data_IF_997479371538
#
_entry.id   IF_997479371538
#
_cell.length_a   1.000
_cell.length_b   1.000
_cell.length_c   1.000
_cell.angle_alpha   90.00
_cell.angle_beta   90.00
_cell.angle_gamma   90.00
#
_symmetry.space_group_name_H-M   'P 1'
#
loop_
_entity.id
_entity.type
_entity.pdbx_description
1 polymer ?
#
# COMPACT_ATOMS: atom_id res chain seq x y z
N UNK A 1 -24.77 5.19 14.23
CA UNK A 1 -24.55 4.11 15.63
C UNK A 1 -25.34 4.29 17.01
N UNK A 2 -26.39 4.97 17.14
CA UNK A 2 -26.85 5.36 18.26
C UNK A 2 -27.43 4.32 19.21
N UNK A 3 -27.19 4.29 20.08
CA UNK A 3 -26.87 2.70 21.13
C UNK A 3 -25.86 1.54 20.75
N UNK A 4 -25.39 2.31 19.43
CA UNK A 4 -24.20 1.09 19.07
C UNK A 4 -22.81 1.32 19.65
N UNK A 5 -21.96 0.96 18.83
CA UNK A 5 -20.13 1.09 18.74
C UNK A 5 -20.03 1.80 17.07
N UNK A 6 -19.40 2.94 17.35
CA UNK A 6 -18.12 3.54 16.14
C UNK A 6 -16.94 3.39 16.39
N UNK A 7 -16.38 3.03 15.26
CA UNK A 7 -15.14 3.04 15.14
C UNK A 7 -14.10 4.02 14.58
N UNK A 8 -13.60 4.50 14.86
CA UNK A 8 -12.28 5.65 14.26
C UNK A 8 -11.20 5.48 14.03
N UNK A 9 -11.15 4.99 12.52
CA UNK A 9 -9.66 4.61 12.61
C UNK A 9 -8.88 6.02 11.89
N UNK A 10 -7.71 5.44 12.17
CA UNK A 10 -6.66 6.94 12.03
C UNK A 10 -6.82 8.05 12.61
N UNK A 11 -7.56 7.70 13.42
CA UNK A 11 -8.23 9.49 13.95
C UNK A 11 -7.03 10.42 14.63
N UNK A 12 -5.48 10.14 14.36
CA UNK A 12 -4.45 10.76 14.27
C UNK A 12 -4.28 11.62 12.68
N UNK A 13 -5.11 11.82 12.06
CA UNK A 13 -5.10 12.36 11.00
C UNK A 13 -6.27 13.19 10.74
N UNK A 14 -7.34 13.31 11.96
CA UNK A 14 -7.87 14.06 12.05
C UNK A 14 -8.04 15.53 11.67
N UNK A 15 -8.73 16.62 10.75
CA UNK A 15 -8.22 18.00 11.09
C UNK A 15 -8.82 18.47 12.32
N UNK A 16 -7.83 19.46 13.27
CA UNK A 16 -8.15 20.20 14.28
C UNK A 16 -9.58 20.71 14.39
N UNK A 17 -10.00 20.90 13.22
CA UNK A 17 -11.74 21.68 13.27
C UNK A 17 -12.78 20.55 13.66
N UNK A 18 -12.46 18.84 12.96
CA UNK A 18 -12.76 18.13 13.37
C UNK A 18 -12.62 17.22 14.15
N UNK A 19 -12.04 17.60 14.94
CA UNK A 19 -11.67 17.28 16.09
C UNK A 19 -12.19 18.00 17.15
N UNK A 20 -12.56 19.43 17.26
CA UNK A 20 -13.45 20.31 17.97
C UNK A 20 -15.22 19.89 17.94
N UNK A 21 -15.47 19.45 16.72
CA UNK A 21 -16.78 18.68 16.63
C UNK A 21 -16.85 17.14 17.25
N UNK A 22 -15.82 16.26 17.22
CA UNK A 22 -16.01 14.82 17.46
C UNK A 22 -16.03 14.97 19.25
N UNK A 23 -15.24 15.82 19.48
CA UNK A 23 -15.14 16.16 21.23
C UNK A 23 -16.47 16.38 22.10
N UNK A 24 -17.14 17.21 20.77
CA UNK A 24 -18.67 17.96 21.46
C UNK A 24 -19.48 16.30 21.67
N UNK A 25 -19.63 15.09 20.45
CA UNK A 25 -20.00 14.25 20.10
C UNK A 25 -19.67 13.52 21.47
N UNK A 26 -18.64 13.44 22.02
CA UNK A 26 -17.43 12.31 23.12
C UNK A 26 -18.21 13.32 24.39
N UNK A 27 -17.90 14.48 24.18
CA UNK A 27 -18.50 15.16 25.57
C UNK A 27 -20.28 14.95 26.14
N UNK A 28 -21.13 15.66 25.25
CA UNK A 28 -22.04 16.19 25.24
C UNK A 28 -23.23 14.89 24.40
N UNK A 29 -22.98 14.04 23.84
CA UNK A 29 -23.57 13.05 23.16
C UNK A 29 -24.62 13.51 21.85
N UNK A 30 -23.87 14.86 21.47
CA UNK A 30 -24.89 15.51 20.72
C UNK A 30 -23.86 16.00 19.46
N UNK A 31 -24.62 16.00 18.32
CA UNK A 31 -24.22 16.59 17.03
C UNK A 31 -25.07 17.37 16.38
N UNK A 32 -24.71 18.25 15.12
CA UNK A 32 -25.41 18.75 14.02
C UNK A 32 -25.50 18.26 12.85
N UNK A 33 -26.29 18.00 11.86
CA UNK A 33 -25.70 17.69 10.29
C UNK A 33 -25.47 19.17 9.55
N UNK A 34 -25.01 18.38 8.99
CA UNK A 34 -23.98 19.77 7.91
C UNK A 34 -25.08 20.60 7.00
N UNK A 35 -25.33 21.89 7.60
CA UNK A 35 -26.16 23.15 7.45
C UNK A 35 -27.19 22.65 8.11
N UNK A 36 -27.49 22.01 9.30
CA UNK A 36 -28.72 21.93 10.60
C UNK A 36 -28.32 23.12 11.34
N UNK A 37 -29.39 23.41 12.21
CA UNK A 37 -29.06 23.53 13.44
C UNK A 37 -29.48 23.34 14.42
N UNK A 38 -30.11 22.34 14.49
CA UNK A 38 -31.25 21.29 15.40
C UNK A 38 -30.36 20.74 15.84
N UNK A 39 -29.41 20.51 17.39
CA UNK A 39 -28.52 19.48 17.53
C UNK A 39 -29.64 18.01 17.67
N UNK A 40 -28.82 16.76 17.33
CA UNK A 40 -29.19 15.51 17.77
C UNK A 40 -28.51 14.57 18.70
N UNK A 41 -29.00 14.10 19.33
CA UNK A 41 -28.53 13.21 20.59
C UNK A 41 -28.21 11.53 20.19
N UNK A 42 -26.99 11.75 20.69
CA UNK A 42 -26.68 10.44 20.16
C UNK A 42 -26.03 9.31 21.56
N UNK A 43 -26.39 8.23 21.59
CA UNK A 43 -25.80 7.30 22.92
C UNK A 43 -24.70 6.15 22.21
N UNK A 44 -23.68 6.57 21.54
CA UNK A 44 -22.39 5.93 20.93
C UNK A 44 -21.30 5.50 21.75
N UNK A 45 -20.74 4.59 21.68
CA UNK A 45 -19.45 3.71 22.41
C UNK A 45 -18.12 4.33 21.02
N UNK A 46 -17.51 4.83 21.28
CA UNK A 46 -16.12 4.86 20.73
C UNK A 46 -15.10 4.25 20.89
N UNK A 47 -14.41 3.82 19.62
CA UNK A 47 -13.23 3.12 19.62
C UNK A 47 -12.58 3.53 18.43
N UNK A 48 -11.48 4.15 19.16
CA UNK A 48 -10.58 5.07 18.35
C UNK A 48 -8.81 4.01 18.00
N UNK A 49 -8.72 4.10 16.77
CA UNK A 49 -7.32 3.43 16.51
C UNK A 49 -6.62 4.18 15.40
N UNK A 50 -5.01 4.08 15.91
CA UNK A 50 -3.82 4.97 14.96
C UNK A 50 -2.86 4.66 14.79
N UNK A 51 -2.28 4.66 13.93
CA UNK A 51 -0.84 4.64 14.11
C UNK A 51 0.48 5.60 14.40
N UNK A 52 -0.25 6.46 14.69
CA UNK A 52 0.30 7.95 14.83
C UNK A 52 0.67 8.09 16.70
N UNK A 53 2.00 8.90 17.10
CA UNK A 53 2.15 8.76 18.08
C UNK A 53 1.12 10.26 18.81
N UNK A 54 -0.14 10.32 19.22
CA UNK A 54 -0.80 11.39 19.53
C UNK A 54 -0.34 12.38 20.75
N UNK A 55 0.56 11.55 21.41
CA UNK A 55 1.20 12.79 22.47
C UNK A 55 1.80 13.62 21.41
N UNK A 56 3.48 13.20 21.18
CA UNK A 56 3.82 13.97 19.88
C UNK A 56 2.85 14.92 19.26
N UNK A 57 2.13 14.79 18.84
CA UNK A 57 1.03 15.02 18.21
C UNK A 57 0.10 16.32 18.97
N UNK A 58 0.15 16.29 20.31
CA UNK A 58 -0.45 17.16 20.94
C UNK A 58 0.64 18.64 21.40
N UNK A 59 1.71 17.48 21.53
CA UNK A 59 2.93 18.80 21.80
C UNK A 59 3.37 19.29 20.71
N UNK A 60 2.95 19.05 19.67
CA UNK A 60 3.25 19.78 18.23
C UNK A 60 1.77 20.84 17.88
N UNK A 61 0.86 20.55 18.84
CA UNK A 61 -0.32 21.11 17.97
C UNK A 61 -1.01 20.85 16.82
N UNK A 62 -0.59 19.29 16.59
CA UNK A 62 -2.19 18.99 15.68
C UNK A 62 -3.01 18.23 16.19
N UNK A 63 -2.58 17.79 16.94
CA UNK A 63 -4.17 16.99 17.76
C UNK A 63 -4.60 18.06 19.31
N UNK A 64 -5.65 18.04 19.20
CA UNK A 64 -6.22 18.64 21.15
C UNK A 64 -5.94 17.89 21.99
N UNK A 65 -5.42 18.66 23.24
CA UNK A 65 -5.00 18.10 24.37
C UNK A 65 -6.05 17.29 24.95
N UNK A 66 -7.61 18.04 24.96
CA UNK A 66 -8.92 17.94 25.68
C UNK A 66 -9.76 16.56 25.11
N UNK A 67 -9.28 16.26 23.58
CA UNK A 67 -9.79 15.16 22.79
C UNK A 67 -9.04 13.96 23.40
N UNK A 68 -7.68 14.32 23.13
CA UNK A 68 -6.69 12.97 23.93
C UNK A 68 -6.69 12.72 24.80
N UNK A 69 -6.92 13.15 25.95
CA UNK A 69 -7.50 12.81 27.40
C UNK A 69 -9.23 12.55 27.44
N UNK A 70 -9.89 12.50 26.65
CA UNK A 70 -11.06 12.06 26.25
C UNK A 70 -11.30 10.31 25.51
N UNK A 71 -10.37 10.38 24.65
CA UNK A 71 -9.57 9.02 23.87
C UNK A 71 -9.23 8.23 24.60
N UNK A 72 -8.17 8.71 25.09
CA UNK A 72 -6.98 7.73 26.17
C UNK A 72 -7.77 7.23 27.42
N UNK A 73 -8.51 6.73 27.77
CA UNK A 73 -8.99 6.09 28.72
C UNK A 73 -8.75 4.85 28.76
N UNK A 74 -8.85 4.12 28.08
CA UNK A 74 -8.42 2.53 27.81
C UNK A 74 -7.67 2.31 26.72
N UNK A 75 -6.47 2.27 26.49
CA UNK A 75 -4.91 2.20 25.94
C UNK A 75 -4.83 0.95 25.24
N UNK A 76 -4.80 -0.11 24.09
CA UNK A 76 -4.18 -1.17 23.84
C UNK A 76 -3.49 -0.99 22.80
N UNK A 77 -2.18 -1.63 23.28
CA UNK A 77 -0.87 -1.26 22.00
C UNK A 77 -1.01 -2.80 21.35
N UNK A 78 -0.80 -3.06 19.93
CA UNK A 78 -0.87 -3.95 19.19
C UNK A 78 0.66 -4.12 18.60
N UNK A 79 1.41 -5.12 19.19
CA UNK A 79 2.64 -4.85 18.67
C UNK A 79 2.90 -5.17 16.84
N UNK A 80 4.15 -4.50 16.47
CA UNK A 80 4.28 -4.99 15.26
C UNK A 80 4.60 -6.67 14.64
N UNK A 81 4.18 -7.09 13.97
CA UNK A 81 4.28 -8.21 13.39
C UNK A 81 6.21 -9.17 13.49
N UNK A 82 6.89 -7.89 13.15
CA UNK A 82 8.24 -8.60 14.03
C UNK A 82 8.82 -8.67 15.86
N UNK A 83 7.64 -8.31 16.39
CA UNK A 83 7.81 -8.60 17.93
C UNK A 83 7.01 -9.30 17.86
N UNK A 84 6.63 -10.46 17.46
CA UNK A 84 5.48 -11.55 17.37
C UNK A 84 5.66 -12.78 16.38
N UNK A 85 7.22 -12.94 16.15
CA UNK A 85 7.62 -13.55 15.07
C UNK A 85 7.17 -15.35 15.53
N UNK A 86 6.39 -15.50 16.59
CA UNK A 86 5.59 -16.64 16.68
C UNK A 86 4.42 -16.73 15.68
N UNK A 87 3.68 -16.00 15.06
CA UNK A 87 2.01 -15.38 14.83
C UNK A 87 2.18 -15.35 13.20
N UNK A 88 3.66 -15.37 12.54
CA UNK A 88 3.73 -15.40 11.04
C UNK A 88 3.66 -16.55 10.65
N UNK A 89 3.79 -17.67 10.82
CA UNK A 89 3.79 -18.91 10.38
C UNK A 89 2.22 -19.26 10.47
N UNK A 90 1.29 -18.77 11.62
CA UNK A 90 -0.31 -18.98 11.66
C UNK A 90 -1.13 -18.24 11.11
N UNK A 91 -0.50 -16.75 10.52
CA UNK A 91 -1.22 -16.06 9.40
C UNK A 91 -1.29 -16.30 8.41
N UNK A 92 0.20 -16.41 7.96
CA UNK A 92 0.68 -16.84 7.07
C UNK A 92 -0.31 -18.27 6.61
N UNK A 93 -0.57 -19.70 6.96
CA UNK A 93 -1.35 -20.47 7.08
C UNK A 93 -3.07 -20.02 6.84
N UNK A 94 -3.39 -19.00 8.16
CA UNK A 94 -4.73 -18.68 7.87
C UNK A 94 -4.44 -18.18 6.37
N UNK A 95 -4.05 -17.01 5.52
CA UNK A 95 -4.00 -15.91 4.81
C UNK A 95 -4.01 -17.32 3.19
N UNK A 96 -3.32 -18.04 3.41
CA UNK A 96 -3.07 -19.31 1.97
C UNK A 96 -4.29 -19.84 2.33
N UNK A 97 -4.70 -20.29 3.14
CA UNK A 97 -6.27 -21.25 3.21
C UNK A 97 -7.44 -20.48 2.86
N UNK A 98 -7.49 -19.12 3.23
CA UNK A 98 -8.14 -18.28 3.04
C UNK A 98 -8.66 -17.84 1.09
N UNK A 99 -7.10 -17.83 0.48
CA UNK A 99 -7.03 -17.36 -1.29
C UNK A 99 -7.28 -19.19 -1.40
N UNK A 100 -7.39 -20.17 -0.81
CA UNK A 100 -7.49 -21.74 -1.48
C UNK A 100 -5.82 -22.06 -2.02
N UNK A 101 -4.76 -21.72 -1.31
CA UNK A 101 -3.71 -22.85 -1.90
C UNK A 101 -3.48 -23.90 -1.01
N UNK A 102 -2.79 -24.27 -2.14
CA UNK A 102 -2.57 -25.63 -1.22
C UNK A 102 -1.46 -25.88 -0.15
N UNK A 103 -0.41 -24.87 -0.33
CA UNK A 103 0.67 -24.65 0.37
C UNK A 103 0.20 -24.28 1.73
N UNK A 104 0.99 -25.32 2.63
CA UNK A 104 1.34 -25.09 4.04
C UNK A 104 2.44 -24.78 4.91
N UNK A 105 2.72 -24.31 5.85
CA UNK A 105 3.36 -23.73 6.57
C UNK A 105 4.57 -25.36 6.75
N UNK A 106 3.53 -26.21 7.38
CA UNK A 106 3.90 -27.54 7.96
C UNK A 106 4.80 -28.11 6.74
N UNK A 107 4.46 -28.34 5.33
CA UNK A 107 5.09 -28.66 4.43
C UNK A 107 6.65 -28.02 4.09
N UNK A 108 6.74 -26.55 3.88
CA UNK A 108 7.55 -25.62 4.21
C UNK A 108 9.30 -26.35 4.58
N UNK A 109 10.41 -26.05 3.54
CA UNK A 109 11.58 -26.50 4.25
C UNK A 109 12.14 -25.60 5.36
N UNK A 110 12.81 -26.27 6.32
CA UNK A 110 13.32 -25.47 7.55
C UNK A 110 13.57 -24.04 7.15
N UNK A 111 14.77 -24.08 6.04
CA UNK A 111 15.80 -22.48 5.91
C UNK A 111 14.41 -22.02 4.57
N UNK A 112 13.01 -22.21 4.51
CA UNK A 112 11.91 -21.09 4.32
C UNK A 112 11.05 -20.64 5.12
N UNK A 113 11.01 -22.00 6.46
CA UNK A 113 10.53 -21.46 7.35
C UNK A 113 11.48 -20.28 8.26
N UNK A 114 12.87 -20.48 8.23
CA UNK A 114 13.59 -19.74 8.67
C UNK A 114 13.62 -17.88 7.94
N UNK A 115 13.67 -18.42 6.72
CA UNK A 115 13.38 -17.01 6.53
C UNK A 115 12.65 -16.31 6.69
N UNK A 116 11.00 -17.03 6.60
CA UNK A 116 9.78 -15.60 6.80
C UNK A 116 10.01 -15.31 8.04
N UNK A 117 10.15 -16.27 8.73
CA UNK A 117 10.11 -15.65 10.53
C UNK A 117 11.21 -14.85 11.03
N UNK A 118 12.57 -14.41 10.22
CA UNK A 118 13.72 -13.90 10.22
C UNK A 118 12.82 -12.41 9.43
N UNK A 119 12.18 -12.01 8.56
CA UNK A 119 11.52 -10.96 7.87
C UNK A 119 11.16 -9.96 8.94
N UNK A 120 11.31 -8.81 8.47
CA UNK A 120 11.13 -7.79 9.57
C UNK A 120 9.46 -7.24 9.40
N UNK A 121 8.83 -7.51 7.77
CA UNK A 121 7.56 -7.07 7.53
C UNK A 121 7.10 -5.54 8.39
N UNK A 122 7.81 -4.22 7.41
CA UNK A 122 7.68 -3.30 7.67
C UNK A 122 6.21 -2.96 7.11
N UNK A 123 4.96 -2.80 6.58
CA UNK A 123 4.01 -3.68 6.20
C UNK A 123 3.43 -4.40 6.99
N UNK A 124 3.39 -4.95 8.10
CA UNK A 124 2.68 -5.77 9.25
C UNK A 124 2.40 -7.02 8.13
N UNK A 125 1.10 -6.97 9.18
CA UNK A 125 0.03 -8.41 8.56
C UNK A 125 -0.23 -8.25 7.07
N UNK A 126 -0.52 -7.04 6.59
CA UNK A 126 -0.68 -6.31 4.88
C UNK A 126 0.26 -6.97 3.86
N UNK A 127 1.73 -6.68 4.71
CA UNK A 127 2.63 -7.21 3.78
C UNK A 127 2.78 -8.92 3.57
N UNK A 128 2.43 -9.41 4.52
CA UNK A 128 1.92 -11.09 4.84
C UNK A 128 0.93 -11.59 4.07
N UNK A 129 0.28 -10.59 4.14
CA UNK A 129 -1.23 -11.33 3.32
C UNK A 129 -0.76 -11.07 1.82
N UNK A 130 -0.44 -10.01 1.33
CA UNK A 130 0.17 -9.65 0.29
C UNK A 130 1.08 -10.80 -0.37
N UNK A 131 2.09 -11.31 0.88
CA UNK A 131 2.76 -12.29 0.03
C UNK A 131 2.33 -13.78 0.13
N UNK A 132 1.18 -14.03 0.69
CA UNK A 132 0.17 -15.11 0.43
C UNK A 132 -0.68 -15.28 -1.03
N UNK A 133 -0.96 -13.84 -1.04
CA UNK A 133 -1.60 -14.09 -2.11
C UNK A 133 -0.86 -14.32 -3.01
N UNK A 134 0.64 -13.60 -3.64
CA UNK A 134 1.84 -14.02 -4.54
C UNK A 134 2.31 -15.54 -4.39
N UNK A 135 2.24 -15.56 -2.96
CA UNK A 135 2.60 -17.49 -3.26
C UNK A 135 1.07 -18.30 -3.57
N UNK A 136 -0.08 -17.87 -3.93
CA UNK A 136 -1.19 -18.70 -4.46
C UNK A 136 -1.01 -18.85 -5.90
N UNK A 137 -0.67 -17.37 -6.45
CA UNK A 137 -0.49 -16.81 -8.09
C UNK A 137 0.96 -17.86 -8.55
N UNK A 138 1.55 -18.00 -7.98
CA UNK A 138 2.86 -18.73 -8.45
C UNK A 138 2.47 -19.86 -8.41
N UNK A 139 1.89 -20.57 -7.27
CA UNK A 139 1.68 -21.66 -6.98
C UNK A 139 0.41 -22.43 -7.14
N UNK A 140 -0.35 -22.37 -8.50
CA UNK A 140 -1.18 -22.84 -8.45
C UNK A 140 -1.50 -24.85 -8.90
N UNK A 141 -1.66 -25.14 -7.25
CA UNK A 141 -2.25 -26.10 -7.10
C UNK A 141 -0.83 -27.14 -6.54
N UNK A 142 0.04 -26.65 -6.38
CA UNK A 142 1.21 -27.05 -5.55
C UNK A 142 1.00 -26.87 -4.13
N UNK A 143 1.82 -27.91 -3.40
CA UNK A 143 2.06 -27.96 -1.87
C UNK A 143 3.57 -27.49 -1.18
N UNK A 144 4.51 -27.51 -2.06
CA UNK A 144 5.64 -27.17 -1.60
C UNK A 144 6.25 -25.78 -1.70
N UNK A 145 7.31 -25.49 -1.32
CA UNK A 145 7.51 -24.16 -1.83
C UNK A 145 9.26 -23.61 -1.51
N UNK A 146 10.02 -23.85 -3.01
CA UNK A 146 11.33 -23.71 -2.46
C UNK A 146 12.36 -22.55 -2.07
N UNK A 147 13.49 -22.24 -1.41
CA UNK A 147 13.67 -20.75 -1.13
C UNK A 147 14.28 -20.00 -2.75
N UNK A 148 14.42 -20.81 -3.51
CA UNK A 148 14.53 -19.67 -4.89
C UNK A 148 13.19 -19.06 -4.98
N UNK A 149 12.26 -19.92 -4.87
CA UNK A 149 10.74 -19.60 -5.71
C UNK A 149 10.46 -18.29 -4.66
N UNK A 150 10.77 -18.72 -3.04
CA UNK A 150 10.07 -17.08 -2.20
C UNK A 150 11.04 -16.28 -2.77
N UNK A 151 12.04 -16.38 -2.66
CA UNK A 151 13.02 -15.07 -2.59
C UNK A 151 12.10 -13.92 -4.20
N UNK A 152 12.10 -14.91 -5.45
CA UNK A 152 11.85 -14.83 -6.30
C UNK A 152 10.21 -13.75 -6.35
N UNK A 153 9.38 -14.42 -5.62
CA UNK A 153 8.01 -14.21 -5.09
C UNK A 153 8.44 -12.95 -4.23
N UNK A 154 9.18 -12.81 -3.19
CA UNK A 154 9.23 -11.34 -2.21
C UNK A 154 9.69 -10.47 -2.88
N UNK A 155 10.56 -10.37 -3.76
CA UNK A 155 11.30 -9.04 -4.82
C UNK A 155 10.25 -8.65 -5.65
N UNK A 156 9.01 -9.48 -6.07
CA UNK A 156 8.25 -8.68 -6.94
C UNK A 156 7.71 -7.94 -6.71
N UNK A 157 7.62 -6.58 -7.76
CA UNK A 157 7.18 -5.30 -6.92
C UNK A 157 5.77 -5.57 -6.77
N UNK A 158 5.19 -4.30 -5.58
CA UNK A 158 4.09 -4.88 -5.42
C UNK A 158 2.65 -3.99 -6.10
N UNK A 159 2.15 -4.66 -7.30
CA UNK A 159 1.01 -4.14 -7.28
C UNK A 159 -0.05 -3.70 -6.28
N UNK A 160 -0.20 -2.46 -6.40
CA UNK A 160 -1.03 -2.06 -5.36
C UNK A 160 -2.06 -1.82 -6.36
N UNK A 161 -3.17 -2.83 -6.77
CA UNK A 161 -4.45 -3.24 -6.81
C UNK A 161 -5.28 -2.25 -5.62
N UNK A 162 -5.80 -1.10 -5.85
CA UNK A 162 -6.90 -0.58 -4.83
C UNK A 162 -6.72 0.39 -3.69
N UNK A 163 -5.74 1.51 -3.91
CA UNK A 163 -6.21 2.53 -3.05
C UNK A 163 -5.92 3.60 -3.99
N UNK A 164 -6.58 4.20 -5.08
CA UNK A 164 -6.81 5.06 -5.69
C UNK A 164 -7.47 6.29 -5.53
N UNK A 165 -7.41 7.09 -4.33
CA UNK A 165 -8.15 8.12 -4.31
C UNK A 165 -7.36 9.19 -2.94
N UNK A 166 -6.29 9.99 -3.08
CA UNK A 166 -6.33 10.62 -2.09
C UNK A 166 -4.97 11.57 -2.42
N UNK A 167 -5.32 12.62 -2.84
CA UNK A 167 -3.81 13.78 -3.26
C UNK A 167 -2.17 13.64 -2.93
N UNK A 168 -1.74 13.77 -4.44
CA UNK A 168 -0.51 14.10 -5.13
C UNK A 168 -0.11 15.46 -4.08
N UNK A 169 1.09 14.66 -3.20
CA UNK A 169 1.62 16.12 -2.91
C UNK A 169 2.97 15.55 -2.79
N UNK A 170 3.94 15.83 -3.86
CA UNK A 170 5.25 15.78 -4.22
C UNK A 170 6.03 16.24 -3.01
N UNK A 171 7.09 15.59 -2.01
CA UNK A 171 8.19 15.80 -1.79
C UNK A 171 9.01 15.01 -2.03
N UNK A 172 9.95 14.98 -2.86
CA UNK A 172 11.11 13.87 -3.30
C UNK A 172 12.12 14.03 -1.84
N UNK A 173 12.47 13.20 -1.19
CA UNK A 173 13.04 13.12 -0.42
C UNK A 173 14.39 11.70 -0.91
N UNK A 174 15.63 12.13 -1.38
CA UNK A 174 16.11 10.74 -2.22
C UNK A 174 16.71 9.93 -1.35
N UNK A 175 16.34 8.54 -1.54
CA UNK A 175 17.09 7.41 -1.67
C UNK A 175 17.75 7.10 -2.85
N UNK A 176 19.10 7.24 -2.77
CA UNK A 176 19.91 7.04 -4.06
C UNK A 176 20.03 5.62 -4.23
N UNK A 177 18.91 4.67 -4.38
CA UNK A 177 19.09 3.13 -5.35
C UNK A 177 19.21 3.30 -6.55
N UNK A 178 20.38 2.54 -7.07
CA UNK A 178 20.75 3.21 -8.70
C UNK A 178 19.80 1.72 -8.99
N UNK A 179 18.91 2.23 -9.53
CA UNK A 179 18.59 0.73 -10.80
C UNK A 179 18.92 0.39 -11.73
N UNK A 180 18.76 -0.94 -11.87
CA UNK A 180 19.67 -1.32 -12.78
C UNK A 180 20.00 -0.71 -14.25
N UNK A 181 20.59 -0.74 -14.85
CA UNK A 181 20.66 0.11 -16.42
C UNK A 181 19.56 -0.13 -17.27
N UNK A 182 18.98 -1.27 -17.10
CA UNK A 182 17.87 -1.61 -18.08
C UNK A 182 16.38 -1.52 -17.64
N UNK A 183 16.52 -0.95 -16.68
CA UNK A 183 15.13 -0.46 -15.87
C UNK A 183 14.20 0.72 -16.09
N UNK A 184 13.42 0.64 -16.33
CA UNK A 184 12.43 1.92 -16.79
C UNK A 184 11.24 2.39 -15.60
N UNK A 185 11.23 3.75 -15.36
CA UNK A 185 10.41 4.08 -14.64
C UNK A 185 9.38 4.88 -15.47
N UNK A 186 8.32 4.23 -15.44
CA UNK A 186 7.20 4.82 -16.35
C UNK A 186 6.27 5.72 -15.61
N UNK A 187 5.60 6.71 -15.70
CA UNK A 187 4.34 7.31 -15.14
C UNK A 187 3.82 6.71 -16.03
N UNK A 188 2.35 6.18 -14.53
CA UNK A 188 1.22 6.23 -15.02
C UNK A 188 0.03 6.95 -16.06
N UNK A 189 0.24 6.77 -17.30
CA UNK A 189 -0.85 8.17 -17.80
C UNK A 189 -1.78 7.38 -18.97
N UNK A 190 -2.14 7.51 -19.94
CA UNK A 190 -2.97 6.73 -20.78
C UNK A 190 -1.86 5.70 -22.11
N UNK A 191 -2.85 4.34 -22.09
CA UNK A 191 -1.76 3.57 -22.72
C UNK A 191 -1.20 3.91 -23.82
N UNK A 192 -1.38 4.65 -24.58
CA UNK A 192 -0.97 5.49 -25.67
C UNK A 192 0.88 6.02 -25.18
N UNK A 193 0.46 6.80 -24.36
CA UNK A 193 1.73 7.75 -23.55
C UNK A 193 2.62 6.76 -22.37
N UNK A 194 2.18 5.24 -22.36
CA UNK A 194 2.88 4.59 -21.23
C UNK A 194 3.83 4.31 -22.94
N UNK A 195 3.15 3.59 -23.52
CA UNK A 195 4.16 2.84 -25.28
C UNK A 195 5.13 3.88 -25.60
N UNK A 196 4.25 5.18 -25.88
CA UNK A 196 5.63 5.85 -26.49
C UNK A 196 6.70 5.85 -25.32
N UNK A 197 6.71 6.33 -23.80
CA UNK A 197 7.52 5.89 -22.96
C UNK A 197 8.44 4.80 -23.13
N UNK A 198 7.80 3.81 -23.10
CA UNK A 198 8.55 2.55 -23.46
C UNK A 198 9.13 2.24 -24.81
N UNK A 199 8.75 2.91 -25.66
CA UNK A 199 9.48 3.10 -27.14
C UNK A 199 10.61 3.90 -27.02
N UNK A 200 10.40 5.50 -26.47
CA UNK A 200 11.44 5.75 -26.36
C UNK A 200 12.67 5.56 -25.24
N UNK A 201 12.40 4.96 -24.62
CA UNK A 201 13.26 4.55 -23.84
C UNK A 201 14.43 3.34 -24.42
N UNK A 202 13.34 2.16 -25.00
CA UNK A 202 14.26 1.30 -25.57
C UNK A 202 15.37 1.77 -26.92
N UNK A 203 14.79 2.77 -27.54
CA UNK A 203 15.52 3.82 -28.64
C UNK A 203 16.69 4.13 -27.91
N UNK A 204 16.77 4.50 -26.66
CA UNK A 204 18.07 5.42 -26.06
C UNK A 204 18.77 4.64 -25.51
N UNK A 205 18.20 2.93 -24.85
CA UNK A 205 18.91 2.08 -24.58
C UNK A 205 19.56 1.23 -25.61
N UNK A 206 18.98 0.66 -26.95
CA UNK A 206 19.76 0.22 -27.92
C UNK A 206 20.31 1.66 -28.83
N UNK A 207 20.84 2.87 -28.54
CA UNK A 207 21.45 3.61 -29.36
C UNK A 207 20.65 4.18 -30.71
N UNK A 208 19.31 4.16 -31.22
CA UNK A 208 18.79 3.71 -32.02
C UNK A 208 18.51 2.83 -33.33
N UNK A 209 18.84 1.71 -32.42
CA UNK A 209 18.76 0.52 -33.42
C UNK A 209 17.81 0.01 -33.95
N UNK A 210 16.71 0.23 -34.28
CA UNK A 210 15.67 0.04 -34.71
C UNK A 210 15.26 -1.76 -35.05
N UNK A 211 15.86 -1.97 -35.13
CA UNK A 211 15.94 -3.51 -35.65
C UNK A 211 15.80 -4.47 -33.92
N UNK A 212 16.82 -4.04 -32.76
CA UNK A 212 16.96 -4.81 -31.94
C UNK A 212 15.89 -4.20 -30.99
N UNK A 213 15.27 -2.91 -30.44
CA UNK A 213 13.47 -1.90 -30.29
C UNK A 213 12.60 -3.29 -30.88
N UNK A 214 12.86 -3.70 -31.60
CA UNK A 214 11.44 -4.70 -32.67
C UNK A 214 11.46 -5.75 -32.20
N UNK A 215 12.59 -6.56 -31.65
CA UNK A 215 12.81 -7.45 -31.87
C UNK A 215 12.15 -7.95 -29.98
N UNK A 216 12.89 -7.31 -29.09
CA UNK A 216 12.73 -6.77 -27.90
C UNK A 216 11.40 -6.56 -27.55
N UNK A 217 10.77 -5.41 -28.00
CA UNK A 217 9.35 -5.00 -27.78
C UNK A 217 8.55 -5.91 -28.22
N UNK A 218 8.49 -6.77 -29.35
CA UNK A 218 7.54 -7.88 -30.24
C UNK A 218 6.83 -6.94 -31.21
N UNK A 219 7.31 -5.49 -31.32
CA UNK A 219 6.31 -5.07 -32.46
C UNK A 219 6.75 -5.14 -33.68
N UNK A 220 6.11 -4.49 -34.57
CA UNK A 220 5.91 -4.60 -35.89
C UNK A 220 6.76 -3.39 -36.32
N UNK A 221 7.59 -3.48 -37.51
CA UNK A 221 8.20 -2.23 -38.13
C UNK A 221 6.95 -1.18 -38.35
N UNK A 222 6.04 -1.29 -38.55
CA UNK A 222 4.70 -0.63 -38.79
C UNK A 222 4.41 0.02 -37.69
N UNK A 223 4.23 0.01 -36.29
CA UNK A 223 3.86 0.15 -35.14
C UNK A 223 4.97 1.16 -34.60
N UNK A 224 6.12 0.72 -34.77
CA UNK A 224 7.17 1.62 -34.39
C UNK A 224 6.97 2.66 -35.36
N UNK A 225 7.45 2.83 -36.39
CA UNK A 225 7.24 3.78 -37.03
C UNK A 225 6.16 4.72 -36.91
N UNK A 226 5.04 4.33 -37.06
CA UNK A 226 3.79 5.38 -36.39
C UNK A 226 4.43 5.66 -35.24
N UNK A 227 4.53 4.84 -34.17
CA UNK A 227 4.80 5.73 -32.76
C UNK A 227 6.01 6.61 -32.32
N UNK A 228 6.80 6.49 -33.46
CA UNK A 228 7.91 7.43 -33.27
C UNK A 228 7.64 8.55 -34.36
N UNK A 229 6.75 8.94 -34.78
CA UNK A 229 6.13 9.70 -35.75
C UNK A 229 5.10 10.54 -34.73
N UNK A 230 4.23 9.64 -34.03
CA UNK A 230 3.74 10.59 -32.86
C UNK A 230 4.40 11.29 -31.97
N UNK A 231 5.35 10.47 -31.50
CA UNK A 231 6.63 11.18 -30.28
C UNK A 231 6.89 12.71 -31.15
N UNK A 232 7.53 12.64 -32.01
CA UNK A 232 8.24 13.55 -32.73
C UNK A 232 7.26 15.12 -32.46
N UNK A 233 6.02 14.32 -33.50
CA UNK A 233 5.07 15.49 -33.08
C UNK A 233 4.90 16.04 -31.69
N UNK A 234 4.87 15.43 -31.05
CA UNK A 234 4.16 15.96 -29.75
C UNK A 234 5.73 17.01 -29.08
N UNK A 235 6.66 16.38 -29.65
CA UNK A 235 8.19 17.15 -28.59
C UNK A 235 7.91 18.44 -29.57
N UNK A 236 7.33 18.69 -30.93
CA UNK A 236 7.52 19.50 -31.15
C UNK A 236 6.54 21.03 -31.23
N UNK A 237 5.42 20.34 -30.31
CA UNK A 237 4.03 20.92 -29.82
C UNK A 237 4.00 21.71 -28.50
N UNK A 238 5.25 21.28 -27.29
CA UNK A 238 5.66 21.83 -26.62
C UNK A 238 6.44 23.26 -26.50
#
# INVERSE_FOLDING_TARGET
ANNGVMCLDEIGELPLEMQAKLLRVIQDGEFYRVGGTTPIKTNVRIISATNRDLEKFVEEGLFRRDLYYRLNVMSLTIAPLRMRSDDILLLLDYFLEKYGSAVRSEFLPPEVTKYLTAQTYPGNIRELENLAQRIEAFKEGETSLSMEEIMEIGDAPICRSDDAKGQANSESTGIGETLPADSLVVQLDSLDRIENQVIQHAMNYYGGNKTEVMNTLQISRTTLWKKLKEIEIEEESE
#
